data_IF_506133807036
#
_entry.id   IF_506133807036
#
_cell.length_a   1.000
_cell.length_b   1.000
_cell.length_c   1.000
_cell.angle_alpha   90.00
_cell.angle_beta   90.00
_cell.angle_gamma   90.00
#
_symmetry.space_group_name_H-M   'P 1'
#
loop_
_entity.id
_entity.type
_entity.pdbx_description
1 polymer ?
#
# COMPACT_ATOMS: atom_id res chain seq x y z
N UNK A 1 20.86 3.09 -12.08
CA UNK A 1 21.91 3.36 -11.41
C UNK A 1 21.73 3.87 -10.03
N UNK A 2 21.04 3.95 -9.44
CA UNK A 2 20.88 3.78 -7.87
C UNK A 2 20.97 3.04 -6.87
N UNK A 3 20.57 1.89 -7.72
CA UNK A 3 20.94 0.27 -6.57
C UNK A 3 22.47 -0.14 -6.43
N UNK A 4 23.67 0.59 -7.02
CA UNK A 4 24.67 -0.31 -6.97
C UNK A 4 25.66 -0.03 -5.52
N UNK A 5 24.71 1.08 -4.74
CA UNK A 5 25.68 1.56 -3.73
C UNK A 5 25.06 1.82 -2.25
N UNK A 6 23.99 1.23 -2.84
CA UNK A 6 22.85 1.53 -1.39
C UNK A 6 22.80 0.23 -0.03
N UNK A 7 23.36 1.17 0.92
CA UNK A 7 23.80 0.72 2.32
C UNK A 7 22.44 0.15 3.17
N UNK A 8 22.20 -0.36 3.90
CA UNK A 8 20.79 -0.61 4.99
C UNK A 8 20.80 0.59 5.39
N UNK A 9 21.33 1.42 5.81
CA UNK A 9 20.78 2.64 6.66
C UNK A 9 19.96 3.90 5.83
N UNK A 10 20.89 3.57 4.70
CA UNK A 10 19.97 4.61 4.00
C UNK A 10 18.92 4.55 3.15
N UNK A 11 18.92 2.64 2.87
CA UNK A 11 17.57 1.90 2.98
C UNK A 11 16.13 2.62 4.01
N UNK A 12 16.94 2.42 5.20
CA UNK A 12 15.89 2.82 6.73
C UNK A 12 15.64 3.98 6.74
N UNK A 13 16.69 5.04 6.11
CA UNK A 13 16.12 6.11 6.26
C UNK A 13 14.82 6.61 5.09
N UNK A 14 15.16 5.90 4.01
CA UNK A 14 13.81 5.95 3.37
C UNK A 14 12.63 5.69 3.78
N UNK A 15 12.83 4.35 4.15
CA UNK A 15 11.60 3.54 4.65
C UNK A 15 11.08 4.86 6.26
N UNK A 16 11.87 4.89 7.23
CA UNK A 16 11.74 6.26 8.00
C UNK A 16 10.81 7.23 7.39
N UNK A 17 11.18 7.96 6.59
CA UNK A 17 10.51 8.94 5.67
C UNK A 17 9.23 8.49 5.20
N UNK A 18 9.28 7.20 4.69
CA UNK A 18 7.76 6.71 4.06
C UNK A 18 6.35 6.46 5.28
N UNK A 19 7.12 6.08 6.31
CA UNK A 19 6.28 5.85 7.99
C UNK A 19 5.94 7.32 8.30
N UNK A 20 6.76 8.13 8.02
CA UNK A 20 6.50 10.13 8.70
C UNK A 20 5.62 10.81 7.95
N UNK A 21 5.88 10.22 6.25
CA UNK A 21 4.59 10.84 5.77
C UNK A 21 3.39 10.29 6.06
N UNK A 22 3.20 9.21 6.61
CA UNK A 22 1.90 7.87 6.75
C UNK A 22 1.37 8.54 8.33
N UNK A 23 2.22 8.34 9.03
CA UNK A 23 2.04 8.66 10.69
C UNK A 23 1.86 10.31 11.14
N UNK A 24 2.12 11.04 10.22
CA UNK A 24 2.61 12.18 10.46
C UNK A 24 3.21 12.78 11.89
N UNK A 25 4.28 11.89 11.93
CA UNK A 25 4.90 12.01 13.19
C UNK A 25 6.25 10.59 12.83
N UNK A 26 7.07 11.55 12.52
CA UNK A 26 8.82 10.96 12.28
C UNK A 26 9.21 10.23 13.90
N UNK A 27 9.04 8.81 13.23
CA UNK A 27 10.10 7.79 14.11
C UNK A 27 11.34 8.16 14.37
N UNK A 28 11.96 8.82 16.30
CA UNK A 28 12.88 8.75 16.28
C UNK A 28 13.83 10.00 15.22
N UNK A 29 13.03 11.23 15.13
CA UNK A 29 13.74 12.50 14.56
C UNK A 29 13.27 13.69 14.14
N UNK A 30 13.74 14.66 13.66
CA UNK A 30 13.36 16.02 13.70
C UNK A 30 12.08 16.67 13.25
N UNK A 31 11.95 17.12 14.31
CA UNK A 31 9.90 17.74 14.55
C UNK A 31 10.11 18.55 13.28
N UNK A 32 10.72 18.68 12.63
CA UNK A 32 10.64 19.81 11.16
C UNK A 32 10.24 19.17 9.74
N UNK A 33 10.10 17.94 9.87
CA UNK A 33 9.57 16.81 8.63
C UNK A 33 7.50 16.28 9.02
N UNK A 34 7.57 16.53 10.64
CA UNK A 34 6.49 16.11 10.79
C UNK A 34 5.62 17.63 10.54
N UNK A 35 6.01 18.85 11.09
CA UNK A 35 5.21 20.51 10.87
C UNK A 35 5.26 20.21 8.68
N UNK A 36 6.05 19.88 8.13
CA UNK A 36 5.97 19.73 6.78
C UNK A 36 4.77 18.47 6.12
N UNK A 37 4.58 17.33 6.53
CA UNK A 37 3.49 16.63 6.38
C UNK A 37 1.67 17.14 6.69
N UNK A 38 1.91 17.93 8.19
CA UNK A 38 0.79 18.83 8.53
C UNK A 38 0.26 19.82 7.66
N UNK A 39 1.28 20.78 7.16
CA UNK A 39 1.25 22.39 6.67
C UNK A 39 0.72 21.21 5.54
N UNK A 40 1.21 20.22 4.57
CA UNK A 40 0.51 19.75 3.34
C UNK A 40 -0.85 19.01 3.38
N UNK A 41 -0.88 18.86 4.92
CA UNK A 41 -2.86 18.15 5.10
C UNK A 41 -3.68 19.34 4.89
N UNK A 42 -3.06 20.80 5.53
CA UNK A 42 -3.94 21.86 5.69
C UNK A 42 -3.83 21.98 4.19
N UNK A 43 -3.24 21.76 3.56
CA UNK A 43 -3.24 22.91 1.97
C UNK A 43 -3.92 21.77 1.03
N UNK A 44 -3.99 20.29 1.11
CA UNK A 44 -4.96 19.30 1.12
C UNK A 44 -6.29 19.90 1.39
N UNK A 45 -7.25 20.37 1.99
CA UNK A 45 -8.48 20.29 3.32
C UNK A 45 -8.62 21.65 2.10
N UNK A 46 -8.09 22.16 2.19
CA UNK A 46 -7.83 23.71 1.41
C UNK A 46 -8.35 23.55 0.26
N UNK A 47 -8.07 22.86 -0.21
CA UNK A 47 -8.02 22.16 -1.84
C UNK A 47 -9.20 21.84 -1.99
N UNK A 48 -9.96 20.66 -0.89
CA UNK A 48 -11.25 20.42 -1.18
C UNK A 48 -11.97 21.07 -0.97
N UNK A 49 -12.10 22.25 -0.19
CA UNK A 49 -12.51 23.55 0.17
C UNK A 49 -13.15 24.59 -1.33
N UNK A 50 -11.90 24.17 -1.76
CA UNK A 50 -11.79 25.41 -3.19
C UNK A 50 -12.40 24.30 -4.16
N UNK A 51 -12.38 23.34 -4.43
CA UNK A 51 -13.08 22.29 -5.30
C UNK A 51 -15.06 22.39 -5.05
N UNK A 52 -15.21 22.04 -3.69
CA UNK A 52 -16.78 21.99 -3.25
C UNK A 52 -17.36 23.88 -3.85
N UNK A 53 -16.54 24.43 -3.58
CA UNK A 53 -16.66 26.26 -3.49
C UNK A 53 -17.27 26.20 -5.50
N UNK A 54 -16.18 25.72 -6.13
CA UNK A 54 -16.74 25.37 -7.57
C UNK A 54 -17.70 24.61 -8.03
N UNK A 55 -18.20 23.18 -7.60
CA UNK A 55 -18.91 22.63 -7.48
C UNK A 55 -20.25 23.64 -6.95
N UNK A 56 -20.47 24.57 -6.13
CA UNK A 56 -21.16 25.19 -5.74
C UNK A 56 -22.06 26.40 -6.84
N UNK A 57 -20.59 27.32 -7.11
CA UNK A 57 -20.38 27.73 -8.42
C UNK A 57 -21.10 27.27 -9.76
N UNK A 58 -20.47 26.38 -10.15
CA UNK A 58 -20.99 25.71 -11.42
C UNK A 58 -22.17 25.34 -11.15
N UNK A 59 -23.04 24.93 -10.53
CA UNK A 59 -24.30 24.56 -10.07
C UNK A 59 -25.61 25.79 -10.23
N UNK A 60 -25.09 26.93 -10.05
CA UNK A 60 -25.59 28.17 -10.47
C UNK A 60 -25.25 28.66 -12.20
N UNK A 61 -24.38 28.26 -12.84
CA UNK A 61 -24.67 28.60 -13.77
C UNK A 61 -25.08 27.41 -15.05
N UNK A 62 -26.10 27.80 -15.99
CA UNK A 62 -26.82 27.04 -16.25
C UNK A 62 -26.18 26.05 -17.66
N UNK A 63 -24.98 26.25 -17.67
CA UNK A 63 -23.84 25.74 -19.00
C UNK A 63 -22.84 24.44 -18.49
N UNK A 64 -23.05 24.38 -17.22
CA UNK A 64 -22.06 23.63 -16.44
C UNK A 64 -22.45 22.07 -16.67
N UNK A 65 -21.02 21.96 -17.71
CA UNK A 65 -21.30 20.49 -18.44
C UNK A 65 -20.89 19.34 -17.03
N UNK A 66 -21.79 18.30 -17.31
CA UNK A 66 -21.65 17.10 -16.36
C UNK A 66 -20.60 16.99 -15.95
N UNK A 67 -19.80 16.57 -16.98
CA UNK A 67 -18.23 15.97 -16.88
C UNK A 67 -17.60 16.38 -16.02
N UNK A 68 -17.69 18.15 -15.81
CA UNK A 68 -16.53 19.10 -14.81
C UNK A 68 -17.14 18.40 -13.69
N UNK A 69 -18.45 18.50 -12.95
CA UNK A 69 -18.67 17.89 -11.79
C UNK A 69 -18.47 16.62 -11.79
N UNK A 70 -18.39 15.65 -12.66
CA UNK A 70 -18.24 14.43 -11.80
C UNK A 70 -16.49 13.98 -11.84
N UNK A 71 -15.89 14.97 -12.36
CA UNK A 71 -13.81 15.36 -12.19
C UNK A 71 -13.98 16.02 -10.68
N UNK A 72 -14.46 17.14 -10.60
CA UNK A 72 -14.85 17.69 -9.09
C UNK A 72 -15.02 16.78 -8.06
N UNK A 73 -15.58 15.71 -8.43
CA UNK A 73 -15.98 14.67 -7.61
C UNK A 73 -14.84 14.00 -6.93
N UNK A 74 -14.49 13.44 -8.30
CA UNK A 74 -12.75 12.40 -8.33
C UNK A 74 -12.18 13.30 -7.51
N UNK A 75 -11.84 14.37 -7.53
CA UNK A 75 -10.78 15.33 -6.82
C UNK A 75 -11.16 15.45 -5.38
N UNK A 76 -12.24 15.65 -4.91
CA UNK A 76 -13.03 15.43 -3.75
C UNK A 76 -12.51 13.86 -2.93
N UNK A 77 -12.88 12.80 -3.88
CA UNK A 77 -12.86 11.63 -3.45
C UNK A 77 -11.19 10.80 -3.17
N UNK A 78 -10.63 11.73 -4.36
CA UNK A 78 -8.95 11.39 -4.27
C UNK A 78 -8.08 12.44 -2.85
N UNK A 79 -8.27 13.47 -2.89
CA UNK A 79 -7.78 14.12 -1.75
C UNK A 79 -8.57 13.38 -0.45
N UNK A 80 -9.79 13.41 -0.40
CA UNK A 80 -10.17 12.89 1.12
C UNK A 80 -9.75 11.42 1.46
N UNK A 81 -9.18 10.73 0.43
CA UNK A 81 -8.38 9.11 0.10
C UNK A 81 -7.33 9.30 1.42
N UNK A 82 -6.27 10.19 0.76
CA UNK A 82 -5.37 10.61 1.11
C UNK A 82 -5.32 11.11 2.57
N UNK A 83 -6.28 12.05 2.65
CA UNK A 83 -6.47 12.68 4.16
C UNK A 83 -6.82 11.86 5.47
N UNK A 84 -7.95 11.10 4.80
CA UNK A 84 -8.55 10.11 5.80
C UNK A 84 -7.77 8.94 5.99
N UNK A 85 -6.50 8.14 5.00
CA UNK A 85 -5.74 7.33 5.58
C UNK A 85 -4.35 7.59 6.13
N UNK A 86 -4.41 9.17 6.72
CA UNK A 86 -3.09 9.86 7.14
C UNK A 86 -3.90 9.70 8.72
N UNK A 87 -5.31 10.02 9.20
CA UNK A 87 -6.06 10.15 10.20
C UNK A 87 -6.36 9.12 10.69
N UNK A 88 -6.09 7.92 9.84
CA UNK A 88 -6.47 6.32 10.24
C UNK A 88 -5.42 6.11 11.16
N UNK A 89 -4.09 6.28 10.07
CA UNK A 89 -2.74 5.74 10.18
C UNK A 89 -2.31 6.54 11.81
N UNK A 90 -2.56 7.43 12.25
CA UNK A 90 -1.86 8.38 13.43
C UNK A 90 -2.23 7.61 14.97
N UNK A 91 -3.26 6.43 15.28
CA UNK A 91 -3.61 5.71 16.51
C UNK A 91 -2.76 4.75 16.45
N UNK A 92 -2.37 4.33 15.16
CA UNK A 92 -1.17 3.23 15.17
C UNK A 92 0.00 3.18 14.91
N UNK A 93 0.11 4.65 15.47
CA UNK A 93 2.13 4.75 15.29
C UNK A 93 2.62 4.06 15.95
N UNK A 94 2.26 3.39 17.46
CA UNK A 94 2.54 2.74 17.70
C UNK A 94 3.33 1.05 17.57
N UNK A 95 2.59 0.49 16.51
CA UNK A 95 2.73 -0.76 16.21
C UNK A 95 3.80 -0.16 14.58
N UNK A 96 3.24 0.36 14.15
CA UNK A 96 4.55 1.05 13.04
C UNK A 96 5.86 0.88 13.33
N UNK A 97 6.05 1.72 14.41
CA UNK A 97 7.43 1.98 15.55
C UNK A 97 7.99 0.45 16.14
N UNK A 98 6.87 -0.69 16.31
CA UNK A 98 7.43 -2.17 16.64
C UNK A 98 7.87 -2.84 15.47
N UNK A 99 7.10 -2.29 14.54
CA UNK A 99 7.60 -3.46 12.71
C UNK A 99 8.96 -2.75 12.43
N UNK A 100 9.16 -1.48 12.38
CA UNK A 100 10.18 -0.52 11.90
C UNK A 100 11.64 -1.00 13.05
N UNK A 101 11.27 -1.37 14.51
CA UNK A 101 12.33 -1.56 15.54
C UNK A 101 12.54 -3.38 14.95
N UNK A 102 11.51 -3.97 14.69
CA UNK A 102 11.24 -5.63 14.43
C UNK A 102 12.83 -5.63 13.43
N UNK A 103 12.34 -4.81 11.91
CA UNK A 103 13.04 -4.83 10.76
C UNK A 103 14.81 -4.72 10.79
N UNK A 104 14.75 -3.51 12.40
CA UNK A 104 16.36 -2.93 12.28
C UNK A 104 16.86 -4.33 12.98
N UNK A 105 16.20 -4.84 14.63
CA UNK A 105 16.94 -5.81 15.00
C UNK A 105 16.93 -6.90 13.91
N UNK A 106 16.32 -7.26 13.17
CA UNK A 106 16.18 -8.70 12.47
C UNK A 106 17.15 -8.54 11.55
N UNK A 107 17.93 -7.66 11.19
CA UNK A 107 18.49 -7.12 10.11
C UNK A 107 20.19 -7.24 11.37
N UNK A 108 20.25 -6.97 11.86
CA UNK A 108 21.63 -7.22 12.99
C UNK A 108 21.68 -8.36 13.62
N UNK A 109 20.56 -9.31 13.40
CA UNK A 109 20.64 -11.29 13.79
C UNK A 109 21.85 -11.84 13.30
N UNK A 110 22.82 -11.96 14.18
CA UNK A 110 24.56 -13.13 13.41
C UNK A 110 23.68 -14.09 14.60
N UNK A 111 23.95 -14.88 13.78
CA UNK A 111 23.07 -16.57 13.94
C UNK A 111 24.85 -17.32 13.97
N UNK A 112 24.75 -17.82 15.10
CA UNK A 112 26.26 -19.39 15.27
C UNK A 112 26.46 -20.16 13.87
N UNK A 113 24.74 -20.10 13.35
CA UNK A 113 24.93 -21.24 12.51
C UNK A 113 25.13 -20.33 11.19
N UNK A 114 26.24 -20.98 10.51
CA UNK A 114 26.78 -20.54 8.93
C UNK A 114 25.68 -20.38 8.06
N UNK A 115 24.67 -21.53 7.58
CA UNK A 115 23.77 -22.23 7.04
C UNK A 115 22.50 -21.09 7.18
N UNK A 116 22.24 -20.96 8.53
CA UNK A 116 21.05 -20.14 9.27
C UNK A 116 21.47 -18.78 8.57
N UNK A 117 22.76 -18.50 8.86
CA UNK A 117 23.08 -17.01 8.76
C UNK A 117 23.09 -16.46 7.47
N UNK A 118 23.51 -17.48 6.55
CA UNK A 118 23.49 -17.47 5.13
C UNK A 118 21.80 -17.00 4.26
N UNK A 119 20.98 -18.47 4.86
CA UNK A 119 19.53 -17.94 4.17
C UNK A 119 19.00 -16.87 4.78
N UNK A 120 19.32 -16.48 6.06
CA UNK A 120 18.40 -14.56 6.59
C UNK A 120 19.67 -13.71 5.37
N UNK A 121 20.55 -13.73 5.40
CA UNK A 121 21.45 -12.81 4.69
C UNK A 121 20.93 -12.59 3.13
N UNK A 122 20.51 -14.06 2.45
CA UNK A 122 20.28 -13.88 0.96
C UNK A 122 19.07 -13.47 0.73
N UNK A 123 17.61 -13.87 2.02
CA UNK A 123 16.22 -13.51 1.65
C UNK A 123 16.50 -12.22 2.20
N UNK A 124 16.99 -11.51 3.16
CA UNK A 124 16.75 -10.28 3.86
C UNK A 124 17.68 -9.13 2.55
N UNK A 125 18.70 -9.45 2.07
CA UNK A 125 19.36 -8.95 0.86
C UNK A 125 18.16 -8.85 -0.66
N UNK A 126 17.56 -9.76 -0.31
CA UNK A 126 16.18 -9.53 -1.56
C UNK A 126 15.00 -8.84 -1.13
N UNK A 127 14.54 -8.82 -0.09
CA UNK A 127 13.62 -8.12 0.76
C UNK A 127 13.72 -6.63 0.15
N UNK A 128 15.07 -6.44 0.76
CA UNK A 128 15.70 -4.94 0.63
C UNK A 128 15.85 -4.70 -1.09
N UNK A 129 16.19 -5.60 -1.70
CA UNK A 129 16.06 -5.12 -3.57
C UNK A 129 14.83 -5.13 -4.00
N UNK A 130 13.71 -6.28 -3.35
CA UNK A 130 12.20 -6.09 -4.04
C UNK A 130 11.45 -4.65 -4.01
N UNK A 131 12.05 -4.50 -2.04
CA UNK A 131 10.94 -3.17 -1.59
C UNK A 131 11.74 -2.23 -2.45
N UNK A 132 12.55 -1.58 -3.03
CA UNK A 132 13.21 -0.28 -3.72
C UNK A 132 12.77 -0.71 -4.95
N UNK A 133 12.78 -1.83 -5.82
CA UNK A 133 12.38 -2.56 -7.29
C UNK A 133 10.51 -1.89 -6.91
N UNK A 134 9.77 -2.28 -5.87
CA UNK A 134 8.54 -2.29 -5.68
C UNK A 134 8.40 -0.14 -5.60
N UNK A 135 9.02 -0.02 -5.14
CA UNK A 135 9.15 1.63 -5.12
C UNK A 135 9.31 1.99 -5.60
N UNK A 136 10.53 2.14 -6.55
CA UNK A 136 10.82 2.98 -8.04
C UNK A 136 9.56 2.66 -9.40
N UNK A 137 9.10 1.48 -8.68
CA UNK A 137 8.12 1.03 -10.17
C UNK A 137 6.70 1.37 -9.91
N UNK A 138 6.32 1.80 -8.68
CA UNK A 138 5.04 2.84 -7.89
C UNK A 138 5.34 4.10 -8.27
N UNK A 139 6.49 4.45 -7.83
CA UNK A 139 6.62 6.31 -8.37
C UNK A 139 6.74 6.58 -9.37
N UNK A 140 7.37 6.00 -10.76
CA UNK A 140 7.33 6.01 -12.02
C UNK A 140 5.77 5.97 -11.91
N UNK A 141 5.18 5.23 -12.04
CA UNK A 141 3.58 4.78 -12.29
C UNK A 141 3.01 5.98 -11.89
N UNK A 142 3.06 6.57 -11.19
CA UNK A 142 2.47 7.73 -10.04
C UNK A 142 2.84 8.84 -10.64
N UNK A 143 3.78 9.12 -11.17
CA UNK A 143 4.68 10.64 -12.04
C UNK A 143 3.97 10.83 -13.20
N UNK A 144 3.50 9.72 -13.89
CA UNK A 144 2.46 9.22 -15.18
C UNK A 144 1.56 9.66 -14.97
N UNK A 145 1.38 9.63 -14.09
CA UNK A 145 -0.46 9.22 -13.67
C UNK A 145 -0.82 11.03 -13.42
N UNK A 146 -0.08 11.61 -12.60
CA UNK A 146 -0.02 12.98 -11.94
C UNK A 146 0.31 14.01 -13.11
N UNK A 147 1.01 13.51 -13.93
CA UNK A 147 1.05 14.29 -15.74
C UNK A 147 0.46 14.21 -16.53
N UNK A 148 -0.61 12.98 -16.62
CA UNK A 148 -1.29 13.29 -17.17
C UNK A 148 -3.14 13.68 -16.98
N UNK A 149 -2.93 13.84 -15.39
CA UNK A 149 -3.80 14.04 -15.13
C UNK A 149 -4.21 16.31 -15.18
N UNK A 150 -2.60 16.48 -14.96
CA UNK A 150 -2.18 17.91 -15.08
C UNK A 150 -2.12 18.25 -17.15
N UNK A 151 -2.41 17.27 -17.77
CA UNK A 151 -2.77 17.63 -19.62
C UNK A 151 -4.27 17.93 -19.35
N UNK A 152 -5.20 17.29 -18.63
CA UNK A 152 -6.64 17.12 -19.28
C UNK A 152 -7.11 18.60 -19.27
N UNK A 153 -7.06 19.92 -18.29
CA UNK A 153 -7.30 21.02 -18.28
C UNK A 153 -6.68 22.06 -19.15
N UNK A 154 -5.34 21.61 -19.78
CA UNK A 154 -4.46 22.00 -20.75
C UNK A 154 -5.50 21.94 -21.77
N UNK A 155 -5.98 20.45 -22.29
CA UNK A 155 -6.31 20.21 -23.70
C UNK A 155 -8.12 20.08 -23.72
N UNK A 156 -8.57 20.25 -22.83
CA UNK A 156 -10.10 20.09 -22.40
C UNK A 156 -10.60 21.78 -22.21
N UNK A 157 -9.59 22.81 -22.13
CA UNK A 157 -9.78 24.03 -21.90
C UNK A 157 -10.66 24.94 -20.78
N UNK A 158 -11.41 24.17 -19.95
CA UNK A 158 -12.22 24.58 -19.03
C UNK A 158 -12.50 24.30 -17.46
N UNK A 159 -11.51 23.43 -17.24
CA UNK A 159 -11.37 22.41 -15.97
C UNK A 159 -10.19 23.06 -15.10
N UNK A 160 -9.80 24.33 -14.77
CA UNK A 160 -8.93 24.85 -13.90
C UNK A 160 -9.42 24.90 -12.27
N UNK A 161 -9.11 24.56 -11.28
CA UNK A 161 -9.73 24.63 -9.79
C UNK A 161 -9.91 25.94 -9.64
N UNK A 162 -10.70 26.32 -8.98
CA UNK A 162 -11.39 27.45 -8.67
C UNK A 162 -10.51 27.90 -7.13
N UNK A 163 -9.81 28.64 -7.12
CA UNK A 163 -8.95 29.33 -6.14
C UNK A 163 -10.40 30.26 -5.78
N UNK A 164 -10.99 30.43 -4.50
CA UNK A 164 -11.57 31.24 -3.60
C UNK A 164 -11.20 32.72 -3.81
N UNK A 165 -11.73 33.65 -4.36
CA UNK A 165 -11.74 35.48 -4.41
C UNK A 165 -10.69 35.79 -5.67
N UNK A 166 -9.95 34.81 -6.20
CA UNK A 166 -8.73 35.00 -7.14
C UNK A 166 -10.07 34.90 -8.89
N UNK A 167 -9.68 35.82 -9.67
CA UNK A 167 -10.45 36.14 -11.30
C UNK A 167 -10.00 34.77 -11.97
N UNK A 168 -10.63 34.02 -12.48
CA UNK A 168 -9.94 32.79 -13.03
C UNK A 168 -9.85 33.39 -14.36
N UNK A 169 -10.69 34.32 -15.33
CA UNK A 169 -9.85 34.63 -16.46
C UNK A 169 -8.72 35.68 -16.13
N UNK A 170 -8.40 36.74 -15.50
CA UNK A 170 -7.55 37.25 -15.06
C UNK A 170 -6.00 36.64 -14.83
N UNK A 171 -6.53 35.79 -14.49
CA UNK A 171 -5.29 34.85 -13.29
C UNK A 171 -5.04 33.55 -13.76
N UNK A 172 -5.53 32.97 -15.15
CA UNK A 172 -5.54 31.53 -15.66
C UNK A 172 -3.80 31.19 -15.55
N UNK A 173 -2.94 31.52 -15.87
CA UNK A 173 -1.77 30.72 -15.61
C UNK A 173 -1.49 30.56 -14.35
N UNK A 174 -1.63 31.18 -12.93
CA UNK A 174 -1.58 30.86 -11.19
C UNK A 174 -2.44 30.13 -10.93
N UNK A 175 -3.70 29.50 -11.80
CA UNK A 175 -4.68 28.40 -11.35
C UNK A 175 -3.84 27.01 -11.92
N UNK A 176 -3.33 26.98 -12.96
CA UNK A 176 -3.03 26.02 -13.66
C UNK A 176 -1.35 25.62 -12.91
N UNK A 177 -0.87 26.32 -12.28
CA UNK A 177 0.90 26.56 -11.57
C UNK A 177 -0.17 26.18 -10.37
N UNK A 178 -1.14 26.20 -9.51
CA UNK A 178 -1.31 25.82 -8.01
C UNK A 178 -1.93 24.22 -8.69
N UNK A 179 -2.53 24.35 -9.44
CA UNK A 179 -3.36 22.35 -9.71
C UNK A 179 -2.07 21.86 -10.15
N UNK A 180 -1.04 22.16 -11.10
CA UNK A 180 0.27 21.67 -10.99
C UNK A 180 0.29 20.89 -9.71
N UNK A 181 0.35 22.14 -8.70
CA UNK A 181 1.72 21.75 -7.53
C UNK A 181 0.43 20.78 -6.63
N UNK A 182 -0.49 21.15 -6.90
CA UNK A 182 -1.23 20.33 -5.65
C UNK A 182 -1.16 18.54 -6.45
N UNK A 183 -1.57 18.71 -7.68
CA UNK A 183 -1.91 16.91 -8.19
C UNK A 183 -0.18 16.17 -8.24
N UNK A 184 0.84 16.97 -8.30
CA UNK A 184 1.93 16.45 -7.87
C UNK A 184 2.54 16.05 -6.46
N UNK A 185 1.94 17.39 -5.56
CA UNK A 185 2.14 16.94 -4.62
C UNK A 185 1.61 15.78 -3.72
N UNK A 186 -0.19 15.51 -4.11
CA UNK A 186 -0.72 14.85 -3.50
C UNK A 186 -0.36 13.57 -4.29
N UNK A 187 0.39 13.57 -5.25
CA UNK A 187 0.87 12.35 -5.95
C UNK A 187 2.07 11.44 -5.09
N UNK A 188 3.15 12.28 -5.11
CA UNK A 188 4.49 11.92 -4.32
C UNK A 188 4.01 11.67 -2.97
N UNK A 189 3.06 12.41 -2.06
CA UNK A 189 2.61 11.88 -1.00
C UNK A 189 1.74 10.55 -1.11
N UNK A 190 1.24 10.52 -1.57
CA UNK A 190 0.07 9.32 -1.70
C UNK A 190 1.48 8.07 -1.86
N UNK A 191 2.53 7.82 -3.28
CA UNK A 191 3.18 6.95 -2.85
C UNK A 191 4.23 6.42 -1.59
N UNK A 192 4.91 8.40 -1.21
CA UNK A 192 5.44 7.56 0.01
C UNK A 192 4.75 7.11 0.90
N UNK A 193 3.47 7.50 1.16
CA UNK A 193 2.57 7.17 2.48
C UNK A 193 2.69 5.49 2.13
N UNK A 194 1.94 5.13 0.75
CA UNK A 194 1.41 3.62 0.47
C UNK A 194 2.83 2.85 0.74
N UNK A 195 3.76 3.10 0.26
CA UNK A 195 5.17 2.79 0.27
C UNK A 195 5.63 2.26 1.28
N UNK A 196 5.34 2.65 2.62
CA UNK A 196 5.89 2.21 4.36
C UNK A 196 5.03 0.79 4.93
N UNK A 197 3.89 0.79 4.13
CA UNK A 197 3.71 -0.76 4.68
C UNK A 197 3.73 -1.52 3.62
N UNK A 198 3.77 -1.54 2.42
CA UNK A 198 4.15 -2.39 1.26
C UNK A 198 5.67 -3.03 1.55
N UNK A 199 6.70 -1.57 1.87
CA UNK A 199 8.22 -2.18 2.30
C UNK A 199 8.36 -3.02 3.34
N UNK A 200 7.08 -2.33 4.60
CA UNK A 200 6.91 -3.32 5.60
C UNK A 200 6.87 -4.68 5.45
N UNK A 201 5.34 -4.98 4.68
CA UNK A 201 4.87 -6.32 4.36
C UNK A 201 5.94 -7.18 3.20
N UNK A 202 6.74 -6.33 2.40
CA UNK A 202 7.81 -7.02 1.94
C UNK A 202 8.53 -7.85 3.30
N UNK A 203 9.05 -7.23 4.05
CA UNK A 203 9.67 -7.82 4.91
C UNK A 203 9.37 -9.07 5.22
N UNK A 204 8.08 -8.71 5.70
CA UNK A 204 6.94 -9.65 6.59
C UNK A 204 7.41 -11.18 5.57
N UNK A 205 6.96 -10.76 4.27
CA UNK A 205 6.98 -12.01 3.25
C UNK A 205 8.21 -13.15 2.90
N UNK A 206 9.47 -11.66 2.80
CA UNK A 206 10.91 -12.48 3.42
C UNK A 206 10.94 -13.31 4.33
N UNK A 207 10.84 -12.96 5.38
CA UNK A 207 10.54 -13.55 6.94
C UNK A 207 9.77 -15.20 7.05
N UNK A 208 8.87 -15.36 6.36
CA UNK A 208 8.11 -16.04 6.13
C UNK A 208 8.56 -17.31 5.11
N UNK A 209 9.46 -16.63 4.25
CA UNK A 209 10.72 -17.65 3.28
C UNK A 209 11.88 -17.62 3.90
N UNK A 210 11.75 -17.19 4.79
CA UNK A 210 13.18 -17.21 5.95
C UNK A 210 12.87 -19.33 6.77
N UNK A 211 11.65 -18.57 7.13
CA UNK A 211 11.05 -19.64 8.00
C UNK A 211 10.70 -21.02 7.20
N UNK A 212 10.58 -20.57 6.49
CA UNK A 212 9.81 -21.88 5.27
C UNK A 212 11.37 -22.75 4.81
N UNK A 213 12.28 -21.84 4.24
CA UNK A 213 13.83 -22.78 4.18
C UNK A 213 14.52 -23.13 5.27
N UNK A 214 14.18 -22.45 6.52
CA UNK A 214 14.79 -23.15 7.83
C UNK A 214 13.89 -24.55 8.06
N UNK A 215 12.37 -24.87 8.16
CA UNK A 215 11.89 -26.05 8.01
C UNK A 215 12.07 -27.01 7.28
N UNK A 216 12.51 -26.69 5.75
CA UNK A 216 13.02 -27.56 4.79
C UNK A 216 14.25 -28.19 5.10
N UNK A 217 15.09 -27.28 6.20
CA UNK A 217 16.65 -27.72 6.56
C UNK A 217 16.07 -29.35 7.04
N UNK A 218 15.15 -29.53 7.82
CA UNK A 218 14.64 -30.21 8.87
C UNK A 218 14.60 -31.76 7.91
N UNK A 219 14.57 -31.66 6.70
CA UNK A 219 14.59 -33.19 5.89
C UNK A 219 16.18 -33.57 5.48
N UNK A 220 17.23 -32.54 5.46
CA UNK A 220 18.18 -33.02 5.08
C UNK A 220 19.03 -34.46 6.67
N UNK A 221 19.31 -35.22 5.92
CA UNK A 221 19.72 -36.23 7.25
C UNK A 221 21.22 -35.57 7.75
N UNK A 222 21.17 -36.17 9.36
CA UNK A 222 22.45 -35.86 9.94
C UNK A 222 22.10 -34.24 10.04
N UNK A 223 21.27 -33.55 9.79
CA UNK A 223 20.98 -31.99 10.16
C UNK A 223 20.67 -32.17 11.68
N UNK A 224 19.58 -32.44 12.22
CA UNK A 224 19.55 -32.62 13.50
C UNK A 224 20.02 -33.40 14.84
N UNK A 225 21.05 -34.31 14.22
CA UNK A 225 22.56 -34.20 15.01
C UNK A 225 23.34 -33.26 15.48
N UNK A 226 23.81 -33.02 13.76
CA UNK A 226 24.37 -31.71 14.28
C UNK A 226 23.96 -29.95 14.91
N UNK A 227 22.49 -30.04 15.18
CA UNK A 227 21.95 -28.77 15.22
C UNK A 227 20.57 -29.16 16.21
N UNK A 228 20.77 -29.88 17.58
CA UNK A 228 19.52 -30.15 18.42
C UNK A 228 18.88 -29.26 18.49
N UNK A 229 19.10 -28.06 18.43
CA UNK A 229 18.30 -26.78 19.18
C UNK A 229 17.28 -26.07 17.22
N UNK A 230 17.55 -26.57 16.47
CA UNK A 230 17.46 -26.17 15.31
C UNK A 230 15.73 -26.06 15.49
N UNK A 231 14.76 -27.18 15.70
CA UNK A 231 13.63 -27.14 15.83
C UNK A 231 12.85 -25.88 16.84
N UNK A 232 13.90 -26.16 17.77
CA UNK A 232 13.41 -24.70 18.71
C UNK A 232 13.55 -23.55 18.38
N UNK A 233 14.45 -22.89 17.59
CA UNK A 233 14.82 -21.87 16.91
C UNK A 233 13.87 -21.56 15.86
N UNK A 234 13.63 -22.68 15.49
CA UNK A 234 12.04 -22.60 13.63
C UNK A 234 10.72 -22.43 14.57
N UNK A 235 10.37 -22.75 15.60
CA UNK A 235 9.66 -22.77 16.49
C UNK A 235 9.11 -21.06 17.46
N UNK A 236 10.49 -20.59 17.76
CA UNK A 236 10.41 -19.36 18.36
C UNK A 236 10.20 -18.24 16.80
N UNK A 237 10.55 -18.27 16.22
CA UNK A 237 10.26 -17.72 14.49
C UNK A 237 9.04 -17.65 14.01
N UNK A 238 8.73 -19.01 14.22
CA UNK A 238 7.38 -19.18 13.51
C UNK A 238 6.55 -18.61 14.67
N UNK A 239 6.52 -18.27 15.72
CA UNK A 239 5.79 -17.43 17.19
C UNK A 239 5.88 -15.97 16.82
N UNK A 240 7.08 -15.89 16.81
CA UNK A 240 7.63 -14.15 15.91
C UNK A 240 6.97 -13.88 14.43
N UNK A 241 6.46 -14.94 13.64
CA UNK A 241 5.88 -14.44 12.55
C UNK A 241 4.60 -14.30 13.08
N UNK A 242 3.54 -15.02 13.62
CA UNK A 242 2.42 -14.69 14.10
C UNK A 242 2.30 -13.62 14.72
N UNK A 243 3.09 -13.17 15.74
CA UNK A 243 2.77 -11.91 16.25
C UNK A 243 3.39 -10.33 15.33
N UNK A 244 4.62 -10.24 14.09
CA UNK A 244 4.28 -9.93 13.50
C UNK A 244 3.21 -9.41 13.10
N UNK A 245 2.95 -10.59 11.89
CA UNK A 245 1.44 -10.40 10.77
C UNK A 245 0.57 -9.99 11.38
N UNK A 246 -0.02 -10.27 13.05
CA UNK A 246 -1.04 -9.91 13.89
C UNK A 246 -1.02 -7.85 13.91
N UNK A 247 0.60 -7.69 14.30
CA UNK A 247 0.49 -6.36 14.66
C UNK A 247 0.45 -5.73 13.20
N UNK A 248 0.90 -6.04 12.12
CA UNK A 248 1.00 -5.63 10.93
C UNK A 248 -0.37 -5.84 10.05
N UNK A 249 -1.14 -6.38 10.41
CA UNK A 249 -2.67 -6.39 10.34
C UNK A 249 -3.52 -5.80 10.59
N UNK A 250 -3.08 -5.55 12.42
CA UNK A 250 -3.70 -3.92 12.65
C UNK A 250 -3.61 -2.32 12.76
N UNK A 251 -2.07 -2.74 11.85
CA UNK A 251 -1.62 -1.77 11.95
C UNK A 251 -2.51 -0.93 10.23
N UNK A 252 -2.21 -2.09 9.42
CA UNK A 252 -3.02 -2.06 8.07
C UNK A 252 -4.67 -2.03 7.62
N UNK A 253 -5.53 -2.25 8.86
CA UNK A 253 -6.84 -2.58 8.73
C UNK A 253 -7.98 -1.64 8.41
N UNK A 254 -7.49 -0.43 8.79
CA UNK A 254 -8.21 1.11 8.65
C UNK A 254 -7.96 1.66 7.17
N UNK A 255 -6.82 1.09 7.04
CA UNK A 255 -5.53 2.21 5.73
C UNK A 255 -6.32 1.33 4.52
N UNK A 256 -6.34 -0.57 4.78
CA UNK A 256 -6.89 -0.66 3.24
C UNK A 256 -8.18 -0.83 3.11
N UNK A 257 -9.01 -0.56 4.37
CA UNK A 257 -11.08 -0.08 4.40
C UNK A 257 -10.94 1.10 3.85
N UNK A 258 -10.69 2.12 4.10
CA UNK A 258 -9.95 3.39 3.75
C UNK A 258 -10.10 3.06 1.47
N UNK A 259 -9.10 2.64 1.78
CA UNK A 259 -8.33 2.42 0.19
C UNK A 259 -9.45 1.68 -0.62
N UNK A 260 -9.89 0.78 -0.54
CA UNK A 260 -11.13 -0.16 -1.00
C UNK A 260 -12.31 0.28 -1.11
N UNK A 261 -12.97 1.20 -0.29
CA UNK A 261 -13.56 2.18 0.17
C UNK A 261 -13.94 3.60 -1.09
N UNK A 262 -12.80 4.34 -0.79
CA UNK A 262 -12.75 5.39 -1.75
C UNK A 262 -12.03 5.74 -3.02
N UNK A 263 -11.48 4.21 -3.54
CA UNK A 263 -10.94 3.97 -4.50
C UNK A 263 -12.35 2.71 -5.55
N UNK A 264 -12.79 1.96 -5.21
CA UNK A 264 -14.17 1.79 -5.73
C UNK A 264 -15.61 2.79 -6.02
N UNK A 265 -15.44 4.21 -5.45
CA UNK A 265 -15.89 5.07 -5.92
C UNK A 265 -15.02 6.03 -6.87
N UNK A 266 -13.66 5.92 -7.41
CA UNK A 266 -13.16 6.46 -7.77
C UNK A 266 -12.88 6.00 -9.55
N UNK A 267 -13.35 4.47 -8.77
CA UNK A 267 -12.95 3.36 -10.54
C UNK A 267 -14.38 3.67 -10.98
N UNK A 268 -15.62 3.80 -9.80
CA UNK A 268 -17.06 4.36 -10.76
C UNK A 268 -17.08 5.31 -11.23
N UNK A 269 -16.80 6.16 -10.85
CA UNK A 269 -16.81 7.50 -11.71
C UNK A 269 -15.75 7.58 -12.91
N UNK A 270 -14.60 6.89 -12.79
CA UNK A 270 -13.41 7.34 -14.02
C UNK A 270 -13.93 6.34 -15.01
N UNK A 271 -14.63 4.94 -15.07
CA UNK A 271 -15.15 4.63 -15.41
C UNK A 271 -16.92 4.60 -16.59
N UNK A 272 -17.34 5.42 -15.87
CA UNK A 272 -18.20 6.28 -16.36
C UNK A 272 -17.56 7.82 -17.64
N UNK A 273 -16.50 8.02 -17.01
CA UNK A 273 -16.19 9.17 -17.65
C UNK A 273 -15.47 8.82 -18.91
N UNK A 274 -14.84 8.03 -19.03
CA UNK A 274 -14.29 7.01 -20.36
C UNK A 274 -15.75 6.74 -21.39
N UNK A 275 -16.14 6.23 -20.59
CA UNK A 275 -17.79 5.78 -21.18
C UNK A 275 -18.58 7.05 -22.01
N UNK A 276 -18.43 7.91 -21.32
CA UNK A 276 -18.93 9.51 -21.85
C UNK A 276 -17.66 9.87 -23.20
N UNK A 277 -16.84 10.09 -22.51
CA UNK A 277 -15.68 10.43 -23.22
C UNK A 277 -14.62 9.60 -23.80
N UNK A 278 -14.91 8.91 -25.03
CA UNK A 278 -14.14 7.54 -25.48
C UNK A 278 -12.89 7.99 -26.15
N UNK A 279 -12.59 9.18 -26.42
CA UNK A 279 -11.35 9.63 -27.13
C UNK A 279 -10.10 10.09 -26.45
N UNK A 280 -11.04 10.18 -24.79
CA UNK A 280 -9.58 11.12 -23.79
C UNK A 280 -8.95 10.16 -23.55
N UNK A 281 -7.41 9.78 -24.06
CA UNK A 281 -6.05 9.09 -23.87
C UNK A 281 -5.58 9.33 -22.02
N UNK A 282 -5.93 10.55 -21.70
CA UNK A 282 -5.46 10.82 -20.38
C UNK A 282 -6.31 10.40 -19.44
N UNK A 283 -7.57 10.11 -19.51
CA UNK A 283 -8.47 9.60 -18.79
C UNK A 283 -8.53 7.74 -18.57
N UNK A 284 -8.07 7.28 -19.82
CA UNK A 284 -7.30 5.94 -19.62
C UNK A 284 -5.98 5.66 -18.69
N UNK A 285 -5.63 6.92 -18.64
CA UNK A 285 -3.66 6.75 -17.63
C UNK A 285 -4.59 6.66 -16.48
N UNK A 286 -5.38 7.37 -16.14
CA UNK A 286 -5.97 7.79 -14.82
C UNK A 286 -6.29 6.58 -14.47
N UNK A 287 -7.29 6.27 -14.72
CA UNK A 287 -8.36 4.69 -14.59
C UNK A 287 -7.38 3.76 -14.78
N UNK A 288 -6.01 3.65 -15.21
CA UNK A 288 -5.03 2.13 -15.23
C UNK A 288 -4.27 2.66 -13.93
N UNK A 289 -4.24 4.12 -13.23
CA UNK A 289 -3.48 4.42 -12.08
C UNK A 289 -4.29 3.78 -10.84
N UNK A 290 -5.75 4.44 -10.98
CA UNK A 290 -6.32 4.33 -10.01
C UNK A 290 -6.88 2.80 -9.63
N UNK A 291 -6.94 1.38 -10.55
CA UNK A 291 -6.95 0.32 -10.49
C UNK A 291 -5.47 -0.47 -10.63
N UNK A 292 -4.33 0.12 -10.83
CA UNK A 292 -3.03 -0.62 -10.22
C UNK A 292 -3.08 0.00 -8.50
N UNK A 293 -3.47 0.75 -8.45
CA UNK A 293 -3.69 1.18 -7.06
C UNK A 293 -4.48 0.31 -5.58
N UNK A 294 -5.53 -0.12 -5.96
CA UNK A 294 -6.64 -1.05 -5.65
C UNK A 294 -5.47 -2.17 -5.86
N UNK A 295 -5.18 -2.73 -7.09
CA UNK A 295 -4.71 -4.11 -7.55
C UNK A 295 -3.64 -4.54 -6.83
N UNK A 296 -2.78 -3.71 -6.56
CA UNK A 296 -1.60 -3.45 -5.79
C UNK A 296 -1.65 -4.04 -4.12
N UNK A 297 -3.02 -3.44 -4.00
CA UNK A 297 -3.16 -3.66 -2.09
C UNK A 297 -3.38 -5.19 -2.53
N UNK A 298 -4.50 -5.57 -3.17
CA UNK A 298 -5.27 -6.71 -3.27
C UNK A 298 -4.08 -8.35 -3.61
N UNK A 299 -3.50 -7.62 -4.66
CA UNK A 299 -2.30 -8.90 -4.87
C UNK A 299 -1.47 -8.92 -3.52
N UNK A 300 -0.92 -8.05 -3.39
CA UNK A 300 -0.06 -7.73 -1.92
C UNK A 300 -0.31 -8.68 -0.76
N UNK A 301 -2.36 -8.62 -0.69
CA UNK A 301 -2.67 -9.27 0.49
C UNK A 301 -2.50 -10.29 0.14
N UNK A 302 -3.42 -11.25 -1.24
CA UNK A 302 -3.15 -12.47 -1.47
C UNK A 302 -1.52 -12.98 -1.46
N UNK A 303 -0.14 -12.57 -2.03
CA UNK A 303 1.07 -12.74 -1.77
C UNK A 303 1.18 -13.02 0.06
N UNK A 304 1.07 -12.72 0.68
CA UNK A 304 1.05 -12.80 2.37
C UNK A 304 -0.06 -14.36 2.77
N UNK A 305 -1.23 -14.32 1.93
CA UNK A 305 -1.81 -15.31 1.94
C UNK A 305 -1.39 -17.17 1.68
N UNK A 306 -1.12 -16.25 0.42
CA UNK A 306 0.28 -17.24 0.29
C UNK A 306 1.11 -18.05 0.79
N UNK A 307 1.61 -17.17 1.22
CA UNK A 307 3.20 -17.24 1.76
C UNK A 307 2.58 -17.86 3.11
N UNK A 308 1.91 -17.40 3.79
CA UNK A 308 1.29 -18.25 5.09
C UNK A 308 0.90 -19.52 4.90
N UNK A 309 0.02 -19.86 3.84
CA UNK A 309 -0.45 -21.01 3.50
C UNK A 309 0.78 -22.29 3.45
N UNK A 310 1.94 -22.03 2.89
CA UNK A 310 2.85 -22.47 2.08
C UNK A 310 3.29 -22.83 3.36
N UNK A 311 3.54 -22.49 5.01
CA UNK A 311 4.35 -22.74 6.03
C UNK A 311 3.69 -24.09 6.50
N UNK A 312 2.60 -24.25 6.41
CA UNK A 312 1.56 -25.36 6.96
C UNK A 312 2.02 -26.80 6.22
N UNK A 313 2.16 -26.09 4.53
CA UNK A 313 2.44 -27.13 3.71
C UNK A 313 3.69 -27.99 3.80
N UNK A 314 5.17 -26.68 4.15
CA UNK A 314 6.41 -26.62 3.97
C UNK A 314 6.52 -27.71 5.79
N UNK A 315 5.92 -27.62 6.70
CA UNK A 315 6.03 -28.37 7.28
C UNK A 315 5.24 -29.83 7.73
N UNK A 316 4.42 -29.72 7.32
CA UNK A 316 3.93 -30.70 6.71
C UNK A 316 4.46 -32.32 5.69
N UNK A 317 5.01 -31.35 5.13
CA UNK A 317 6.44 -32.16 4.14
C UNK A 317 7.70 -32.65 4.44
N UNK A 318 7.48 -32.44 6.26
CA UNK A 318 8.97 -32.61 6.98
C UNK A 318 9.15 -34.05 7.40
N UNK A 319 10.04 -34.77 7.34
CA UNK A 319 10.10 -36.46 7.79
C UNK A 319 9.86 -36.18 9.13
N UNK A 320 8.44 -35.48 9.70
CA UNK A 320 8.33 -35.54 11.02
C UNK A 320 7.81 -36.94 11.70
N UNK A 321 8.20 -37.99 10.94
CA UNK A 321 7.94 -39.47 11.92
C UNK A 321 9.08 -39.94 11.98
N UNK A 322 10.47 -39.25 11.41
CA UNK A 322 11.63 -40.02 11.88
C UNK A 322 12.09 -38.74 13.10
N UNK A 323 11.16 -37.63 13.35
CA UNK A 323 11.90 -37.33 14.80
C UNK A 323 11.27 -37.73 15.66
N UNK A 324 11.65 -37.29 16.91
CA UNK A 324 11.69 -38.02 18.24
C UNK A 324 10.16 -37.46 19.04
N UNK A 325 9.96 -37.98 19.70
CA UNK A 325 8.10 -38.02 20.42
C UNK A 325 8.26 -36.58 20.57
N UNK A 326 8.80 -36.03 21.02
CA UNK A 326 9.09 -34.60 21.81
C UNK A 326 9.06 -33.08 20.24
N UNK A 327 9.62 -33.62 19.46
CA UNK A 327 9.99 -32.51 18.44
C UNK A 327 8.57 -32.92 17.20
N UNK A 328 7.99 -34.23 17.28
CA UNK A 328 6.70 -34.65 16.72
C UNK A 328 5.84 -33.91 17.12
N UNK A 329 5.82 -33.25 18.92
CA UNK A 329 4.69 -32.91 19.44
C UNK A 329 5.07 -31.21 19.01
N UNK A 330 5.89 -30.86 18.52
CA UNK A 330 5.74 -29.52 18.43
C UNK A 330 5.72 -29.16 17.30
N UNK A 331 6.06 -29.73 15.77
CA UNK A 331 5.75 -29.99 14.58
C UNK A 331 4.32 -30.18 14.68
N UNK A 332 3.83 -30.69 15.50
CA UNK A 332 2.06 -31.00 15.11
C UNK A 332 1.64 -29.38 15.42
N UNK A 333 1.89 -28.50 16.54
CA UNK A 333 1.59 -27.29 17.22
C UNK A 333 1.62 -26.67 16.10
N UNK A 334 2.70 -26.39 15.63
CA UNK A 334 3.19 -25.46 14.77
C UNK A 334 2.33 -25.67 13.22
N UNK A 335 1.89 -26.83 12.82
CA UNK A 335 0.92 -27.08 11.96
C UNK A 335 -0.67 -26.85 12.05
N UNK A 336 -0.26 -27.37 13.51
CA UNK A 336 -2.42 -27.00 13.83
C UNK A 336 -2.72 -25.07 14.05
N UNK A 337 -1.41 -24.25 14.31
CA UNK A 337 -1.42 -22.87 14.15
C UNK A 337 -1.27 -22.28 13.07
N UNK A 338 -0.96 -23.32 12.00
CA UNK A 338 -0.65 -22.66 10.60
C UNK A 338 -2.14 -23.37 9.26
N UNK A 339 -2.56 -24.09 10.06
CA UNK A 339 -3.97 -25.14 9.27
C UNK A 339 -4.82 -23.86 8.56
N UNK A 340 -5.37 -22.89 9.43
CA UNK A 340 -5.66 -21.55 8.92
C UNK A 340 -4.60 -20.32 8.41
N UNK A 341 -4.66 -20.56 7.08
CA UNK A 341 -3.71 -18.99 6.85
C UNK A 341 -3.76 -18.00 7.20
N UNK A 342 -3.04 -16.93 7.09
CA UNK A 342 -2.97 -15.93 7.63
C UNK A 342 -3.48 -14.80 6.83
N UNK A 343 -4.15 -14.18 6.58
CA UNK A 343 -4.90 -12.78 5.68
C UNK A 343 -5.11 -11.99 6.03
N UNK A 344 -4.88 -10.54 5.23
CA UNK A 344 -5.14 -9.06 5.71
C UNK A 344 -6.24 -9.04 5.70
N UNK A 345 -7.27 -8.22 6.73
CA UNK A 345 -8.54 -7.73 7.11
C UNK A 345 -8.67 -6.24 7.02
N UNK A 346 -9.29 -5.88 5.92
CA UNK A 346 -9.80 -4.81 6.14
C UNK A 346 -11.18 -4.02 6.81
N UNK A 347 -10.87 -3.44 7.75
CA UNK A 347 -11.67 -3.00 8.81
C UNK A 347 -11.95 -4.12 10.05
N UNK A 348 -11.05 -5.44 9.36
CA UNK A 348 -11.50 -7.08 10.42
C UNK A 348 -12.67 -7.32 9.68
N UNK A 349 -13.29 -6.85 8.56
CA UNK A 349 -14.43 -7.44 7.93
C UNK A 349 -13.92 -8.00 6.43
N UNK A 350 -13.30 -6.97 5.76
CA UNK A 350 -12.55 -7.55 4.20
C UNK A 350 -12.03 -8.07 3.80
N UNK A 351 -11.67 -9.44 3.56
CA UNK A 351 -10.26 -10.37 3.35
C UNK A 351 -9.76 -9.31 2.24
N UNK A 352 -8.86 -8.82 2.28
CA UNK A 352 -7.98 -8.32 1.35
C UNK A 352 -6.96 -9.39 0.20
N UNK A 353 -7.98 -9.90 -0.88
CA UNK A 353 -7.27 -10.69 -1.80
C UNK A 353 -7.69 -10.30 -2.95
N UNK A 354 -6.48 -11.16 -3.94
CA UNK A 354 -7.32 -10.66 -5.53
C UNK A 354 -8.54 -10.91 -5.88
N UNK A 355 -9.54 -11.91 -4.99
CA UNK A 355 -10.90 -11.84 -5.65
C UNK A 355 -11.46 -10.80 -5.06
N UNK A 356 -11.13 -10.15 -4.29
CA UNK A 356 -11.97 -9.14 -3.70
C UNK A 356 -11.68 -7.89 -4.96
N UNK A 357 -10.61 -7.49 -5.09
CA UNK A 357 -10.36 -6.56 -6.74
C UNK A 357 -10.97 -6.96 -7.36
N UNK A 358 -11.22 -8.27 -8.12
CA UNK A 358 -12.03 -8.76 -9.27
C UNK A 358 -13.83 -8.42 -9.03
N UNK A 359 -13.61 -8.35 -7.26
CA UNK A 359 -15.28 -7.75 -7.09
C UNK A 359 -15.79 -6.67 -7.53
N UNK A 360 -14.84 -6.06 -6.60
CA UNK A 360 -15.05 -3.99 -6.86
C UNK A 360 -14.92 -3.76 -8.37
N UNK A 361 -13.70 -4.34 -9.30
CA UNK A 361 -13.83 -4.16 -10.60
C UNK A 361 -15.13 -4.51 -11.41
N UNK A 362 -15.82 -5.56 -10.94
CA UNK A 362 -17.32 -5.91 -11.58
C UNK A 362 -18.66 -5.61 -11.09
N UNK A 363 -18.56 -4.75 -10.14
CA UNK A 363 -18.94 -3.32 -9.26
C UNK A 363 -19.00 -2.68 -9.98
N UNK A 364 -18.26 -2.34 -10.04
CA UNK A 364 -17.56 -0.74 -10.19
C UNK A 364 -18.08 -0.37 -12.13
N UNK A 365 -17.95 -1.70 -12.53
CA UNK A 365 -18.55 -1.56 -14.25
C UNK A 365 -19.83 -1.73 -14.34
N UNK A 366 -20.30 -2.54 -13.87
CA UNK A 366 -22.36 -2.78 -13.44
C UNK A 366 -23.02 -1.88 -13.17
N UNK A 367 -21.90 -0.96 -11.98
CA UNK A 367 -22.58 -0.23 -11.19
C UNK A 367 -22.60 1.35 -12.49
N UNK A 368 -21.54 1.71 -13.24
CA UNK A 368 -21.13 3.00 -14.43
C UNK A 368 -22.72 2.37 -15.30
N UNK A 369 -22.24 1.56 -15.66
CA UNK A 369 -23.64 0.87 -16.68
C UNK A 369 -24.94 1.60 -16.53
N UNK A 370 -25.18 0.99 -15.25
CA UNK A 370 -26.57 1.26 -14.88
C UNK A 370 -26.64 2.93 -14.92
N UNK A 371 -25.90 3.55 -14.00
CA UNK A 371 -26.03 4.98 -13.76
C UNK A 371 -26.11 5.60 -15.19
N UNK A 372 -25.46 5.29 -16.00
CA UNK A 372 -25.36 5.71 -17.67
C UNK A 372 -26.78 5.34 -18.27
N UNK A 373 -27.47 4.19 -17.95
CA UNK A 373 -28.27 4.25 -19.14
C UNK A 373 -29.80 4.56 -18.31
N UNK A 374 -29.56 5.09 -16.50
CA UNK A 374 -30.35 6.01 -16.46
C UNK A 374 -30.59 7.43 -16.77
N UNK A 375 -28.92 7.70 -16.66
CA UNK A 375 -29.32 9.33 -17.06
C UNK A 375 -29.72 9.69 -18.77
N UNK A 376 -29.63 8.64 -19.85
CA UNK A 376 -30.33 8.49 -20.97
C UNK A 376 -31.87 8.56 -20.86
N UNK A 377 -32.11 8.25 -19.67
CA UNK A 377 -33.79 7.38 -20.05
C UNK A 377 -34.57 9.15 -19.18
#
# INVERSE_FOLDING_TARGET
>A
MFLKNLTFEKFFDVLKLCVSARTLRRPRGYIRINIFFIVLTIIFIFVIASVICYIKRSIYDDNAKFILFVLAVCCILGYSKIILKNFASVPFYAEYQRLMDWIEELQQIEDDNEIIRKIFKEELTKAMKYSLMCFEGYFWLFIVCSSSAECIPVFEKDTTMFIPYLDVKSYKWIHHICDALSFFGAGTWNVFADSGAVIIGIYIIFFMRIIKRMIELLNQDGIMEKYPDLLIRILRKHVEMIEVLNIFNESVKMLSFIQIFMSTGLLLMFIMIIQVQKNSFMNYVILVGVTDQLGLLCIFGEIIRTESESIFTSLYLTKWYDLSVRNQKILLIMMMNSYKPFGLKAAGMIDVTFMTFVQILKLSISYSAIILTLSEM
#
